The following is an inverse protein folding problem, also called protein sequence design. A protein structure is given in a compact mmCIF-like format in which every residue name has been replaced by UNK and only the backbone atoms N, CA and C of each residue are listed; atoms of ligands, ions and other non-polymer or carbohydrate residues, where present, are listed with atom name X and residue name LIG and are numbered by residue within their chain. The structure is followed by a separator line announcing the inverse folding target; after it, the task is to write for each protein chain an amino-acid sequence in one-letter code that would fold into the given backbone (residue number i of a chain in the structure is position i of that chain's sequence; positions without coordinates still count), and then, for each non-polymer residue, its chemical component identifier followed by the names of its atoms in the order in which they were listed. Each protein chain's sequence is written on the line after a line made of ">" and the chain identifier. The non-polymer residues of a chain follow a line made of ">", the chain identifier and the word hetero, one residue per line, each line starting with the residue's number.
data_IF_375241770463
#
_entry.id   IF_375241770463
#
_cell.length_a   1.000
_cell.length_b   1.000
_cell.length_c   1.000
_cell.angle_alpha   90.00
_cell.angle_beta   90.00
_cell.angle_gamma   90.00
#
_symmetry.space_group_name_H-M   'P 1'
#
loop_
_entity.id
_entity.type
_entity.pdbx_description
1 polymer ?
#
# COMPACT_ATOMS: atom_id res chain seq x y z
N UNK A 1 -37.35 40.69 16.01
CA UNK A 1 -38.52 40.94 16.40
C UNK A 1 -38.99 40.26 18.17
N UNK A 2 -39.65 41.10 18.41
CA UNK A 2 -40.29 40.90 19.82
C UNK A 2 -41.64 40.17 19.60
N UNK A 3 -41.91 38.96 20.36
CA UNK A 3 -43.36 38.06 20.21
C UNK A 3 -43.49 38.57 21.92
N UNK A 4 -44.68 38.91 22.30
CA UNK A 4 -45.10 38.08 23.53
C UNK A 4 -45.50 37.07 23.93
N UNK A 5 -45.88 35.85 23.08
CA UNK A 5 -45.75 34.69 22.49
C UNK A 5 -44.56 34.09 22.53
N UNK A 6 -43.81 33.98 22.51
CA UNK A 6 -42.47 33.28 22.04
C UNK A 6 -40.97 34.38 22.44
N UNK A 7 -41.17 35.20 22.87
CA UNK A 7 -39.82 35.77 23.33
C UNK A 7 -39.35 36.92 21.98
N UNK A 8 -37.75 36.93 22.03
CA UNK A 8 -37.07 37.52 21.11
C UNK A 8 -36.85 36.24 20.11
N UNK A 9 -36.98 37.10 19.28
CA UNK A 9 -36.48 36.04 17.78
C UNK A 9 -35.86 37.27 16.80
N UNK A 10 -34.58 36.78 16.46
CA UNK A 10 -33.36 37.14 15.15
C UNK A 10 -33.64 36.63 14.16
N UNK A 11 -34.20 37.61 13.27
CA UNK A 11 -34.43 37.03 11.78
C UNK A 11 -32.76 37.58 11.11
N UNK A 12 -32.18 36.57 10.80
CA UNK A 12 -31.27 36.47 9.85
C UNK A 12 -31.37 36.91 8.32
N UNK A 13 -31.09 38.18 8.09
CA UNK A 13 -31.14 38.67 6.68
C UNK A 13 -30.40 38.26 5.46
N UNK A 14 -28.93 38.12 6.07
CA UNK A 14 -27.89 38.23 5.08
C UNK A 14 -26.90 37.31 6.04
N UNK A 15 -26.00 36.16 5.14
CA UNK A 15 -25.06 35.65 5.94
C UNK A 15 -24.02 35.67 4.68
N UNK A 16 -22.69 36.83 4.81
CA UNK A 16 -21.58 37.01 4.09
C UNK A 16 -20.45 35.67 3.70
N UNK A 17 -20.80 35.26 3.10
CA UNK A 17 -20.33 33.59 3.07
C UNK A 17 -18.81 33.95 2.58
N UNK A 18 -17.81 35.17 2.21
CA UNK A 18 -16.81 35.16 1.42
C UNK A 18 -15.85 35.70 3.01
N UNK A 19 -16.41 36.15 3.93
CA UNK A 19 -15.96 36.18 5.51
C UNK A 19 -15.67 35.51 5.73
N UNK A 20 -16.70 33.82 5.80
CA UNK A 20 -16.51 32.22 6.34
C UNK A 20 -15.24 31.76 5.25
N UNK A 21 -15.20 31.77 4.07
CA UNK A 21 -14.89 31.01 3.03
C UNK A 21 -12.94 31.85 3.25
N UNK A 22 -12.70 33.33 3.79
CA UNK A 22 -11.60 33.61 3.80
C UNK A 22 -10.56 33.02 4.86
N UNK A 23 -11.48 32.87 5.97
CA UNK A 23 -11.01 32.34 7.43
C UNK A 23 -11.13 30.84 7.56
N UNK A 24 -11.44 30.10 6.77
CA UNK A 24 -10.90 28.79 6.05
C UNK A 24 -9.61 28.97 5.55
N UNK A 25 -9.75 29.50 4.39
CA UNK A 25 -8.54 29.55 3.68
C UNK A 25 -7.26 29.88 4.55
N UNK A 26 -7.75 31.01 5.43
CA UNK A 26 -6.38 31.69 6.12
C UNK A 26 -5.65 30.21 6.84
N UNK A 27 -7.04 29.87 7.76
CA UNK A 27 -6.32 28.48 8.72
C UNK A 27 -6.06 27.40 7.77
N UNK A 28 -6.30 26.78 6.48
CA UNK A 28 -5.69 26.03 5.80
C UNK A 28 -4.26 26.29 5.56
N UNK A 29 -4.32 27.92 5.25
CA UNK A 29 -2.86 28.18 4.64
C UNK A 29 -2.30 28.12 6.31
N UNK A 30 -2.19 28.46 7.15
CA UNK A 30 -1.08 28.77 8.73
C UNK A 30 -1.35 26.93 8.93
N UNK A 31 -2.08 26.12 8.96
CA UNK A 31 -1.66 24.99 9.24
C UNK A 31 -0.40 24.35 8.17
N UNK A 32 -0.07 24.34 7.10
CA UNK A 32 0.37 24.06 6.08
C UNK A 32 1.52 24.70 6.25
N UNK A 33 2.26 25.96 6.29
CA UNK A 33 3.07 26.78 7.15
C UNK A 33 3.56 25.97 7.83
N UNK A 34 3.01 25.88 9.40
CA UNK A 34 3.08 25.39 10.09
C UNK A 34 3.75 24.01 10.25
N UNK A 35 3.27 22.87 8.88
CA UNK A 35 3.70 21.67 8.65
C UNK A 35 4.97 21.49 8.01
N UNK A 36 4.84 22.85 7.37
CA UNK A 36 6.29 22.74 6.13
C UNK A 36 7.53 23.30 7.29
N UNK A 37 7.44 24.41 7.82
CA UNK A 37 8.54 24.85 9.14
C UNK A 37 8.70 23.28 10.22
N UNK A 38 7.75 22.69 10.64
CA UNK A 38 8.25 21.38 11.52
C UNK A 38 8.94 20.45 10.29
N UNK A 39 9.30 20.50 8.69
CA UNK A 39 9.36 19.57 8.29
C UNK A 39 8.41 18.32 8.13
N UNK A 40 6.87 18.36 8.45
CA UNK A 40 6.07 17.06 8.71
C UNK A 40 5.46 17.31 7.04
N UNK A 41 4.96 17.88 6.14
CA UNK A 41 4.39 18.15 5.57
C UNK A 41 4.58 17.10 4.54
N UNK A 42 5.65 16.51 4.07
CA UNK A 42 6.34 15.82 2.87
C UNK A 42 6.33 13.86 3.45
N UNK A 43 6.59 14.10 4.91
CA UNK A 43 6.82 12.94 5.37
C UNK A 43 6.16 11.44 5.09
N UNK A 44 4.88 11.43 4.30
CA UNK A 44 3.81 10.63 4.37
C UNK A 44 4.18 10.30 2.53
N UNK A 45 4.23 11.84 2.32
CA UNK A 45 3.67 11.97 0.29
C UNK A 45 5.31 11.19 -0.10
N UNK A 46 6.66 11.34 1.00
CA UNK A 46 7.78 10.80 0.05
C UNK A 46 8.10 9.09 0.67
N UNK A 47 7.01 8.46 1.39
CA UNK A 47 6.89 6.99 1.28
C UNK A 47 6.73 6.63 0.05
N UNK A 48 7.38 4.83 0.01
CA UNK A 48 7.51 4.49 -1.67
C UNK A 48 6.12 4.22 -1.55
N UNK A 49 5.24 3.75 -2.69
CA UNK A 49 4.13 3.18 -2.90
C UNK A 49 4.71 1.76 -2.60
N UNK A 50 3.34 1.03 -1.75
CA UNK A 50 3.64 -0.09 -0.88
C UNK A 50 3.99 -1.25 -2.97
N UNK A 51 5.03 -2.52 -2.21
CA UNK A 51 5.28 -3.31 -3.26
C UNK A 51 4.00 -4.21 -3.62
N UNK A 52 3.02 -4.19 -2.93
CA UNK A 52 2.19 -4.91 -2.74
C UNK A 52 0.90 -4.85 -1.44
N UNK A 53 -0.19 -4.60 -1.98
CA UNK A 53 -1.38 -4.02 -1.15
C UNK A 53 -2.01 -5.58 -0.73
N UNK A 54 -1.83 -6.12 0.26
CA UNK A 54 -2.45 -7.37 0.49
C UNK A 54 -3.44 -6.89 2.03
N UNK A 55 -3.15 -5.91 2.76
CA UNK A 55 -3.91 -5.43 4.12
C UNK A 55 -4.03 -4.01 3.92
N UNK A 56 -5.05 -3.60 3.85
CA UNK A 56 -5.89 -2.78 3.68
C UNK A 56 -6.65 -1.63 5.08
N UNK A 57 -6.30 -1.14 6.01
CA UNK A 57 -7.28 0.13 7.01
C UNK A 57 -7.76 0.69 6.42
N UNK A 58 -9.12 1.03 6.32
CA UNK A 58 -10.10 1.52 6.03
C UNK A 58 -10.65 2.69 6.86
N UNK A 59 -10.83 3.95 6.97
CA UNK A 59 -11.05 4.95 7.83
C UNK A 59 -12.64 5.55 6.91
N UNK A 60 -13.90 5.41 7.37
CA UNK A 60 -14.97 5.82 6.66
C UNK A 60 -16.08 6.10 7.43
N UNK A 61 -16.87 7.15 7.11
CA UNK A 61 -18.30 7.38 7.86
C UNK A 61 -19.68 5.75 7.85
N UNK A 62 -19.97 5.37 8.78
CA UNK A 62 -21.08 4.26 8.69
C UNK A 62 -21.24 4.32 7.54
N UNK A 63 -22.49 5.34 7.38
CA UNK A 63 -23.37 5.22 6.15
C UNK A 63 -23.29 6.13 5.46
N UNK A 64 -21.99 6.45 4.83
CA UNK A 64 -21.64 7.36 3.22
C UNK A 64 -22.16 6.58 2.23
N UNK A 65 -22.67 7.09 1.34
CA UNK A 65 -23.50 6.80 -0.37
C UNK A 65 -21.74 5.98 -0.60
N UNK A 66 -20.75 6.86 -0.90
CA UNK A 66 -19.77 6.54 -1.85
C UNK A 66 -18.96 4.93 -1.10
N UNK A 67 -19.03 4.88 0.22
CA UNK A 67 -18.92 3.80 1.05
C UNK A 67 -19.28 2.53 0.01
N UNK A 68 -20.46 2.39 -0.13
CA UNK A 68 -21.25 1.22 -1.09
C UNK A 68 -20.40 0.74 -2.14
N UNK A 69 -19.67 1.83 -3.09
CA UNK A 69 -19.21 1.55 -4.49
C UNK A 69 -17.85 1.06 -3.94
N UNK A 70 -17.17 1.64 -3.06
CA UNK A 70 -15.81 1.43 -3.00
C UNK A 70 -16.07 -0.33 -1.75
N UNK A 71 -16.72 -0.49 -1.43
CA UNK A 71 -17.15 -1.50 -0.29
C UNK A 71 -17.60 -2.89 -1.72
N UNK A 72 -18.18 -2.52 -2.32
CA UNK A 72 -18.52 -3.70 -3.72
C UNK A 72 -17.52 -4.02 -4.46
N UNK A 73 -15.83 -2.88 -4.78
CA UNK A 73 -14.94 -3.65 -5.51
C UNK A 73 -13.70 -4.33 -4.32
N UNK A 74 -14.09 -3.29 -3.09
CA UNK A 74 -12.95 -4.14 -2.50
C UNK A 74 -13.63 -5.23 -1.53
N UNK A 75 -14.41 -6.11 -1.26
CA UNK A 75 -15.48 -7.54 -1.12
C UNK A 75 -14.93 -8.00 -2.26
N UNK A 76 -15.07 -7.91 -3.70
CA UNK A 76 -14.39 -8.66 -5.35
C UNK A 76 -13.07 -9.14 -4.53
N UNK A 77 -12.31 -7.95 -4.14
CA UNK A 77 -10.65 -8.40 -4.24
C UNK A 77 -10.53 -9.39 -3.18
N UNK A 78 -11.38 -8.70 -1.89
CA UNK A 78 -11.22 -9.86 -0.34
C UNK A 78 -11.96 -11.60 -0.58
N UNK A 79 -12.95 -11.43 -1.79
CA UNK A 79 -13.13 -12.75 -2.03
C UNK A 79 -12.31 -13.29 -2.60
N UNK A 80 -11.57 -12.76 -3.59
CA UNK A 80 -10.61 -13.66 -4.33
C UNK A 80 -9.48 -13.83 -3.46
N UNK A 81 -9.47 -13.37 -2.08
CA UNK A 81 -7.84 -13.33 -1.52
C UNK A 81 -7.16 -12.93 -2.00
N UNK A 82 -7.17 -11.39 -2.91
CA UNK A 82 -6.00 -10.67 -2.90
C UNK A 82 -5.59 -9.61 -2.01
N UNK A 83 -6.78 -8.99 -1.44
CA UNK A 83 -6.43 -7.92 -0.65
C UNK A 83 -7.36 -7.93 0.61
N UNK A 84 -7.22 -7.73 1.88
CA UNK A 84 -7.83 -7.86 3.09
C UNK A 84 -8.68 -6.45 3.52
N UNK A 85 -9.62 -6.06 3.42
CA UNK A 85 -10.07 -4.73 4.15
C UNK A 85 -10.55 -4.76 5.54
N UNK A 86 -9.98 -3.83 6.58
CA UNK A 86 -10.48 -3.59 7.71
C UNK A 86 -11.16 -2.28 7.82
N UNK A 87 -12.32 -2.07 8.10
CA UNK A 87 -13.07 -1.26 8.28
C UNK A 87 -13.38 -0.48 9.55
N UNK A 88 -12.73 0.91 10.06
CA UNK A 88 -13.15 1.79 11.20
C UNK A 88 -13.86 2.89 10.86
N UNK A 89 -15.49 3.34 11.39
CA UNK A 89 -15.93 4.13 11.14
C UNK A 89 -15.79 5.45 12.02
N UNK A 90 -15.56 6.16 11.66
CA UNK A 90 -15.36 7.44 11.96
C UNK A 90 -16.16 8.59 11.96
N UNK A 91 -16.55 9.61 12.19
CA UNK A 91 -17.75 11.14 12.14
C UNK A 91 -16.59 11.80 11.05
N UNK A 92 -17.10 12.37 9.86
CA UNK A 92 -16.22 13.56 9.40
C UNK A 92 -16.91 14.41 9.19
N UNK A 93 -17.68 14.76 9.75
CA UNK A 93 -18.69 16.38 10.02
C UNK A 93 -18.96 16.82 11.51
N UNK A 94 -19.17 18.12 11.31
CA UNK A 94 -18.84 19.10 12.76
C UNK A 94 -17.60 18.96 13.51
N UNK A 95 -17.22 19.56 14.26
CA UNK A 95 -16.36 20.16 15.05
C UNK A 95 -16.01 18.92 15.74
N UNK A 96 -16.41 17.49 15.77
CA UNK A 96 -15.45 16.84 16.29
C UNK A 96 -14.96 15.70 15.59
N UNK A 97 -14.76 15.83 14.33
CA UNK A 97 -14.26 14.96 12.90
C UNK A 97 -12.79 14.71 12.79
N UNK A 98 -11.99 16.16 13.36
CA UNK A 98 -10.85 15.93 13.33
C UNK A 98 -10.38 14.79 14.76
N UNK A 99 -11.43 14.98 15.50
CA UNK A 99 -10.47 13.94 17.12
C UNK A 99 -11.44 12.78 16.45
N UNK A 100 -12.69 12.44 15.88
CA UNK A 100 -12.98 11.12 15.88
C UNK A 100 -12.10 10.44 14.52
N UNK A 101 -11.77 11.13 13.42
CA UNK A 101 -10.81 10.24 12.70
C UNK A 101 -9.19 9.90 13.25
N UNK A 102 -8.81 10.90 14.37
CA UNK A 102 -7.53 10.31 15.30
C UNK A 102 -7.55 9.53 16.00
N UNK A 103 -8.99 9.82 16.81
CA UNK A 103 -8.78 7.91 17.44
C UNK A 103 -9.83 6.94 17.11
N UNK A 104 -10.51 6.99 15.89
CA UNK A 104 -11.14 5.67 14.90
C UNK A 104 -9.40 5.29 14.56
N UNK A 105 -8.55 6.13 13.90
CA UNK A 105 -7.38 5.56 13.39
C UNK A 105 -6.57 5.08 14.50
N UNK A 106 -6.42 5.40 15.43
CA UNK A 106 -5.54 5.11 17.07
C UNK A 106 -6.23 3.79 17.39
N UNK A 107 -7.71 3.72 17.50
CA UNK A 107 -7.82 2.62 17.79
C UNK A 107 -7.90 1.57 16.74
N UNK A 108 -8.17 1.53 15.62
CA UNK A 108 -8.33 0.83 14.62
C UNK A 108 -6.66 0.44 14.40
N UNK A 109 -5.63 1.10 14.59
CA UNK A 109 -4.26 0.52 14.93
C UNK A 109 -3.55 0.00 16.14
N UNK A 110 -4.58 0.01 16.85
CA UNK A 110 -4.29 -0.62 18.54
C UNK A 110 -4.97 -2.26 18.20
N UNK A 111 -6.26 -2.00 17.68
CA UNK A 111 -6.76 -3.72 17.53
C UNK A 111 -5.49 -4.10 16.65
N UNK A 112 -5.68 -3.40 15.28
CA UNK A 112 -4.74 -4.11 14.38
C UNK A 112 -3.68 -4.99 15.09
N UNK A 113 -3.08 -4.56 15.90
CA UNK A 113 -1.58 -4.68 16.58
C UNK A 113 -2.12 -5.44 17.31
N UNK A 114 -3.21 -6.34 18.18
CA UNK A 114 -3.71 -7.28 18.58
C UNK A 114 -4.06 -8.79 17.66
N UNK A 115 -4.37 -8.98 16.57
CA UNK A 115 -5.11 -9.27 15.57
C UNK A 115 -4.30 -10.01 14.73
N UNK A 116 -3.28 -8.93 14.47
CA UNK A 116 -2.13 -9.07 13.07
C UNK A 116 -0.71 -8.73 13.30
N UNK A 117 0.19 -9.91 13.07
CA UNK A 117 1.69 -9.73 13.35
C UNK A 117 2.11 -8.55 12.67
N UNK A 118 1.89 -7.85 11.61
CA UNK A 118 2.39 -7.19 10.25
C UNK A 118 1.36 -5.85 10.14
N UNK A 119 2.04 -4.60 10.10
CA UNK A 119 1.20 -3.17 10.30
C UNK A 119 0.54 -3.68 8.67
N UNK A 120 -0.22 -2.51 8.53
CA UNK A 120 -1.27 -2.48 7.23
C UNK A 120 -0.18 -2.30 6.31
N UNK A 121 -0.34 -2.49 5.17
CA UNK A 121 0.47 -2.05 3.60
C UNK A 121 -0.10 -0.77 3.42
N UNK A 122 -1.27 -0.26 3.71
CA UNK A 122 -1.53 0.32 3.28
C UNK A 122 -2.92 1.30 4.44
N UNK A 123 -2.83 2.39 4.73
CA UNK A 123 -4.22 3.49 5.29
C UNK A 123 -5.28 3.83 4.05
N UNK A 124 -6.33 3.90 4.36
CA UNK A 124 -7.56 3.99 3.58
C UNK A 124 -8.24 5.47 4.12
N UNK A 125 -8.16 6.57 3.81
CA UNK A 125 -9.18 7.52 4.35
C UNK A 125 -9.97 8.01 3.41
N UNK A 126 -11.29 7.82 3.45
CA UNK A 126 -12.61 7.69 2.73
C UNK A 126 -13.53 8.70 2.57
N UNK A 127 -14.32 9.37 2.29
CA UNK A 127 -15.67 10.43 2.58
C UNK A 127 -16.28 10.04 1.23
N UNK A 128 -18.02 9.60 1.07
CA UNK A 128 -18.54 9.67 0.49
C UNK A 128 -19.33 10.88 0.64
N UNK A 129 -19.98 11.65 -0.38
CA UNK A 129 -20.57 12.85 -0.83
C UNK A 129 -21.22 13.94 0.68
N UNK A 130 -21.70 14.75 0.68
CA UNK A 130 -21.66 15.94 1.64
C UNK A 130 -21.40 17.34 1.09
N UNK A 131 -22.07 18.07 2.31
CA UNK A 131 -21.61 19.36 2.17
C UNK A 131 -20.23 20.42 1.91
N UNK A 132 -19.44 21.25 1.18
CA UNK A 132 -18.26 21.71 1.10
C UNK A 132 -17.80 22.29 2.29
N UNK A 133 -18.85 22.65 2.66
CA UNK A 133 -18.48 23.21 4.64
C UNK A 133 -18.22 22.31 5.60
N UNK A 134 -18.45 21.17 4.99
CA UNK A 134 -18.00 19.74 6.07
C UNK A 134 -16.79 19.65 5.43
N UNK A 135 -16.19 20.25 4.68
CA UNK A 135 -14.82 19.80 4.70
C UNK A 135 -13.69 21.18 5.14
N UNK A 136 -14.04 22.15 5.92
CA UNK A 136 -13.20 22.82 6.52
C UNK A 136 -12.97 22.26 7.52
N UNK A 137 -14.26 20.83 8.49
CA UNK A 137 -13.47 20.90 9.73
C UNK A 137 -12.46 19.47 9.81
N UNK A 138 -12.01 18.94 8.95
CA UNK A 138 -11.12 18.39 8.18
C UNK A 138 -9.29 19.05 8.11
N UNK A 139 -9.88 19.99 8.11
CA UNK A 139 -8.98 21.21 8.40
C UNK A 139 -8.06 21.71 9.68
N UNK A 140 -7.44 20.67 10.43
CA UNK A 140 -7.06 20.44 11.52
C UNK A 140 -5.52 19.61 11.88
N UNK A 141 -4.76 20.75 12.50
CA UNK A 141 -3.34 20.68 12.32
C UNK A 141 -2.89 19.49 12.95
N UNK A 142 -3.71 18.97 13.94
CA UNK A 142 -3.34 17.89 14.89
C UNK A 142 -3.82 16.15 13.92
N UNK A 143 -5.04 16.02 13.39
CA UNK A 143 -5.31 15.03 12.99
C UNK A 143 -4.17 15.16 11.47
N UNK A 144 -3.30 16.20 10.81
CA UNK A 144 -2.67 16.43 9.65
C UNK A 144 -1.13 15.79 10.06
N UNK A 145 -0.55 16.43 11.21
CA UNK A 145 0.59 15.98 11.87
C UNK A 145 0.70 14.86 12.22
N UNK A 146 -0.53 14.02 12.94
CA UNK A 146 -0.97 12.91 13.21
C UNK A 146 -0.50 11.86 11.90
N UNK A 147 -0.97 12.22 11.22
CA UNK A 147 -1.00 11.41 9.48
C UNK A 147 0.34 11.58 8.92
N UNK A 148 1.16 12.74 9.21
CA UNK A 148 2.57 12.97 8.79
C UNK A 148 3.27 11.83 8.90
N UNK A 149 2.93 11.64 10.38
CA UNK A 149 4.35 10.71 11.47
C UNK A 149 4.06 9.52 10.80
N UNK A 150 3.17 8.97 10.08
CA UNK A 150 2.78 7.60 10.00
C UNK A 150 3.74 7.20 8.69
N UNK A 151 4.26 5.35 9.16
CA UNK A 151 5.40 5.18 8.15
C UNK A 151 4.72 3.94 6.76
N UNK A 152 3.29 4.26 7.54
CA UNK A 152 2.68 3.32 5.71
C UNK A 152 2.22 4.58 5.68
N UNK A 153 2.07 4.56 3.90
CA UNK A 153 1.55 5.38 3.67
C UNK A 153 0.28 5.67 3.07
N UNK A 154 -0.69 6.46 2.96
CA UNK A 154 -1.62 6.86 3.75
C UNK A 154 -2.51 7.10 1.81
N UNK A 155 -3.33 6.76 1.86
CA UNK A 155 -4.33 7.32 0.65
C UNK A 155 -5.77 7.84 0.99
N UNK A 156 -6.00 9.22 0.44
CA UNK A 156 -7.41 9.75 0.48
C UNK A 156 -8.22 9.88 -0.16
N UNK A 157 -9.41 10.05 -0.16
CA UNK A 157 -10.44 10.17 -0.98
C UNK A 157 -11.75 10.44 -0.41
N UNK A 158 -11.38 12.20 -0.23
CA UNK A 158 -12.53 12.73 0.48
C UNK A 158 -13.00 13.74 -0.29
N UNK A 159 -12.67 14.87 -1.44
CA UNK A 159 -13.59 15.75 -2.08
C UNK A 159 -12.74 15.77 -2.99
N UNK A 160 -13.60 16.86 -3.83
CA UNK A 160 -13.36 16.78 -5.11
C UNK A 160 -12.24 17.69 -5.44
N UNK A 161 -12.19 17.80 -6.60
CA UNK A 161 -10.59 18.76 -7.08
C UNK A 161 -10.82 20.33 -6.82
N UNK A 162 -11.44 20.69 -6.54
CA UNK A 162 -11.84 22.06 -6.18
C UNK A 162 -11.94 22.17 -4.30
N UNK A 163 -12.54 21.22 -4.03
CA UNK A 163 -12.42 21.29 -2.31
C UNK A 163 -11.28 20.32 -1.61
N UNK A 164 -10.28 20.63 -1.99
CA UNK A 164 -8.72 19.76 -1.14
C UNK A 164 -9.00 20.53 0.34
N UNK A 165 -8.83 19.38 1.26
CA UNK A 165 -8.24 19.32 2.21
C UNK A 165 -7.18 19.36 2.68
N UNK A 166 -6.53 20.06 4.37
CA UNK A 166 -5.07 19.63 4.33
C UNK A 166 -4.92 18.22 4.27
N UNK A 167 -5.50 16.99 4.72
CA UNK A 167 -5.44 15.66 4.40
C UNK A 167 -4.95 15.28 2.96
N UNK A 168 -5.74 15.79 1.95
CA UNK A 168 -4.67 15.59 0.40
C UNK A 168 -3.78 15.98 0.40
N UNK A 169 -2.89 17.22 0.96
CA UNK A 169 -1.71 18.15 1.09
C UNK A 169 -0.73 17.01 1.76
N UNK A 170 -1.50 16.26 3.00
CA UNK A 170 -0.47 15.43 3.88
C UNK A 170 -0.28 13.59 3.28
N UNK A 171 -0.87 13.74 2.47
CA UNK A 171 -1.28 12.27 2.39
C UNK A 171 -0.49 11.97 1.27
N UNK A 172 -0.37 10.16 1.08
CA UNK A 172 1.10 9.57 0.29
C UNK A 172 -0.13 9.96 -1.47
N UNK A 173 -0.85 9.58 -1.60
CA UNK A 173 -2.00 9.95 -2.81
C UNK A 173 -3.26 10.80 -2.12
N UNK A 174 -3.76 11.25 -2.93
CA UNK A 174 -5.01 11.67 -3.18
C UNK A 174 -6.07 11.47 -4.25
N UNK A 175 -7.46 11.01 -4.10
CA UNK A 175 -8.38 10.80 -5.12
C UNK A 175 -9.54 11.87 -4.81
N UNK A 176 -10.16 11.84 -6.00
CA UNK A 176 -11.12 13.05 -5.62
C UNK A 176 -12.38 12.10 -5.31
N UNK A 177 -12.54 10.97 -5.26
CA UNK A 177 -13.63 9.98 -4.79
C UNK A 177 -13.14 8.59 -4.37
N UNK A 178 -13.99 7.91 -3.64
CA UNK A 178 -13.57 6.36 -2.95
C UNK A 178 -13.56 5.48 -3.57
N UNK A 179 -14.27 5.59 -4.70
CA UNK A 179 -14.23 4.40 -5.79
C UNK A 179 -13.23 4.97 -6.86
N UNK A 180 -12.20 5.98 -6.70
CA UNK A 180 -10.85 6.39 -7.18
C UNK A 180 -10.06 5.63 -6.62
N UNK A 181 -10.01 5.35 -4.79
CA UNK A 181 -9.13 5.11 -4.19
C UNK A 181 -8.93 3.59 -4.76
N UNK A 182 -9.84 2.80 -4.66
CA UNK A 182 -10.42 1.44 -4.64
C UNK A 182 -9.80 1.00 -6.18
N UNK A 183 -10.35 2.06 -7.20
CA UNK A 183 -9.06 1.71 -8.46
C UNK A 183 -8.16 2.02 -8.54
N UNK A 184 -7.52 3.07 -8.17
CA UNK A 184 -5.68 2.66 -7.61
C UNK A 184 -5.88 2.40 -6.96
N UNK A 185 -6.01 1.32 -5.93
CA UNK A 185 -5.58 0.30 -5.12
C UNK A 185 -5.49 -1.00 -6.32
N UNK A 186 -6.64 -1.25 -7.09
CA UNK A 186 -6.46 -2.72 -7.78
C UNK A 186 -5.29 -2.22 -9.39
N UNK A 187 -5.99 -1.27 -9.63
CA UNK A 187 -4.39 -0.83 -10.57
C UNK A 187 -3.21 -1.23 -10.31
N UNK A 188 -2.85 -0.85 -9.26
CA UNK A 188 -1.54 -1.43 -8.01
C UNK A 188 -1.15 -2.72 -8.54
N UNK A 189 -2.14 -3.50 -7.96
CA UNK A 189 -2.11 -5.27 -8.00
C UNK A 189 -2.25 -5.53 -8.95
N UNK A 190 -2.89 -5.28 -10.18
CA UNK A 190 -2.79 -5.60 -11.50
C UNK A 190 -1.08 -5.06 -11.74
N UNK A 191 -0.81 -4.25 -11.76
CA UNK A 191 0.26 -3.53 -12.28
C UNK A 191 1.58 -4.46 -11.81
N UNK A 192 1.27 -4.74 -10.82
CA UNK A 192 2.24 -5.52 -9.90
C UNK A 192 2.69 -7.02 -10.32
N UNK A 193 0.94 -7.85 -10.75
CA UNK A 193 0.96 -9.32 -11.30
C UNK A 193 1.39 -9.00 -12.45
N UNK A 194 0.87 -8.04 -13.39
CA UNK A 194 1.72 -8.00 -14.92
C UNK A 194 3.32 -7.75 -14.94
N UNK A 195 3.91 -7.52 -14.10
CA UNK A 195 5.59 -6.75 -13.82
C UNK A 195 6.26 -8.13 -13.79
N UNK A 196 5.29 -9.09 -12.49
CA UNK A 196 6.04 -10.57 -12.38
C UNK A 196 5.76 -11.68 -13.70
N UNK A 197 4.58 -11.30 -14.54
CA UNK A 197 4.26 -12.43 -15.08
C UNK A 197 5.39 -11.63 -16.65
N UNK A 198 5.58 -10.42 -16.54
CA UNK A 198 6.34 -9.91 -17.83
C UNK A 198 8.07 -10.54 -17.49
N UNK A 199 8.36 -10.68 -16.21
CA UNK A 199 9.44 -11.26 -15.75
C UNK A 199 10.14 -12.58 -15.41
N UNK A 200 8.66 -13.00 -15.71
CA UNK A 200 8.70 -14.84 -16.09
C UNK A 200 8.62 -14.82 -17.11
N UNK A 201 7.93 -14.49 -18.33
CA UNK A 201 7.91 -14.80 -19.62
C UNK A 201 9.39 -14.37 -20.27
N UNK A 202 10.12 -13.09 -19.61
CA UNK A 202 11.64 -12.85 -20.26
C UNK A 202 12.47 -13.82 -19.62
N UNK A 203 12.54 -14.35 -18.27
CA UNK A 203 13.21 -15.52 -18.00
C UNK A 203 13.11 -17.18 -18.78
N UNK A 204 12.18 -17.47 -19.20
CA UNK A 204 11.47 -18.32 -20.18
C UNK A 204 12.10 -18.31 -21.55
N UNK A 205 11.69 -17.09 -22.02
CA UNK A 205 12.45 -16.66 -23.24
C UNK A 205 14.25 -16.84 -23.25
N UNK A 206 14.63 -16.03 -22.20
CA UNK A 206 15.90 -16.15 -21.92
C UNK A 206 16.66 -17.58 -22.32
N UNK A 207 16.12 -18.20 -21.07
CA UNK A 207 16.21 -19.79 -21.20
C UNK A 207 16.16 -20.23 -22.09
N UNK A 208 15.20 -20.18 -23.23
CA UNK A 208 14.78 -21.01 -24.36
C UNK A 208 15.80 -20.53 -25.44
N UNK A 209 16.01 -19.57 -25.41
CA UNK A 209 17.08 -18.63 -26.22
C UNK A 209 18.60 -19.45 -25.94
N UNK A 210 19.12 -19.64 -24.57
CA UNK A 210 20.40 -19.98 -24.15
C UNK A 210 20.47 -21.36 -24.46
N UNK A 211 19.05 -22.38 -24.22
CA UNK A 211 18.75 -23.67 -24.82
C UNK A 211 19.36 -23.65 -26.53
N UNK A 212 18.45 -23.03 -27.08
CA UNK A 212 18.31 -23.08 -28.90
C UNK A 212 20.16 -22.38 -29.24
N UNK A 213 20.23 -22.01 -28.50
CA UNK A 213 21.61 -21.63 -28.98
C UNK A 213 23.05 -22.32 -28.88
N UNK A 214 22.96 -22.79 -27.62
CA UNK A 214 23.52 -24.29 -27.06
C UNK A 214 23.44 -25.34 -28.03
N UNK A 215 21.95 -25.98 -28.45
CA UNK A 215 22.05 -26.80 -29.07
C UNK A 215 22.22 -26.45 -30.99
N UNK A 216 22.14 -25.14 -31.05
CA UNK A 216 23.05 -24.89 -32.98
C UNK A 216 24.58 -24.72 -32.20
N UNK A 217 24.96 -24.39 -31.10
CA UNK A 217 26.19 -24.53 -31.46
C UNK A 217 26.76 -26.14 -31.37
N UNK A 218 26.33 -26.96 -30.55
CA UNK A 218 26.25 -28.01 -30.83
C UNK A 218 25.99 -28.99 -31.61
N UNK A 219 25.17 -28.61 -32.53
CA UNK A 219 25.10 -29.46 -33.87
C UNK A 219 26.02 -28.51 -34.83
N UNK A 220 27.07 -27.27 -34.77
CA UNK A 220 27.94 -26.76 -35.52
C UNK A 220 29.18 -27.63 -34.71
N UNK A 221 29.46 -27.90 -33.86
CA UNK A 221 30.79 -28.88 -33.45
C UNK A 221 30.46 -30.56 -34.15
N UNK A 222 29.10 -31.09 -33.90
CA UNK A 222 28.80 -32.26 -34.54
C UNK A 222 29.20 -32.68 -36.04
N UNK A 223 29.15 -31.37 -36.75
CA UNK A 223 29.36 -30.87 -38.18
C UNK A 223 30.69 -31.23 -38.17
N UNK A 224 31.40 -30.34 -37.51
CA UNK A 224 33.08 -30.16 -37.92
C UNK A 224 33.80 -31.42 -37.71
N UNK A 225 33.18 -32.38 -36.59
CA UNK A 225 34.19 -33.17 -36.02
C UNK A 225 33.67 -34.43 -36.81
N UNK A 226 32.40 -34.54 -37.57
CA UNK A 226 31.97 -35.57 -38.93
C UNK A 226 33.14 -34.94 -40.02
N UNK A 227 33.67 -33.90 -40.30
CA UNK A 227 34.14 -33.38 -41.63
C UNK A 227 35.84 -33.74 -41.28
N UNK A 228 36.32 -33.79 -40.15
CA UNK A 228 37.60 -33.39 -39.72
C UNK A 228 37.97 -34.74 -39.65
N UNK A 229 36.94 -35.71 -39.42
CA UNK A 229 37.68 -37.08 -38.86
C UNK A 229 37.01 -38.14 -39.96
N UNK A 230 36.95 -37.85 -41.06
CA UNK A 230 37.21 -39.04 -41.90
C UNK A 230 38.34 -39.83 -42.34
N UNK A 231 39.15 -39.60 -41.44
CA UNK A 231 40.31 -40.37 -41.11
C UNK A 231 40.79 -41.17 -40.32
N UNK A 232 39.64 -41.11 -39.22
CA UNK A 232 40.00 -41.82 -38.02
C UNK A 232 38.51 -41.81 -36.97
N UNK A 233 37.87 -42.81 -37.89
CA UNK A 233 36.06 -43.00 -37.56
C UNK A 233 36.13 -43.92 -36.27
N UNK A 234 37.16 -44.45 -35.46
CA UNK A 234 37.35 -45.58 -34.11
C UNK A 234 36.74 -44.17 -33.43
N UNK A 235 38.10 -43.73 -33.58
CA UNK A 235 38.48 -42.61 -32.20
C UNK A 235 37.49 -41.51 -32.11
N UNK A 236 37.26 -41.04 -33.81
CA UNK A 236 36.80 -40.06 -33.27
C UNK A 236 34.52 -40.59 -32.58
N UNK A 237 34.31 -41.19 -33.27
CA UNK A 237 33.08 -42.10 -32.67
C UNK A 237 33.31 -42.20 -31.34
N UNK A 238 34.05 -42.51 -30.43
CA UNK A 238 34.09 -42.46 -28.84
C UNK A 238 34.28 -40.99 -28.42
N UNK A 239 34.87 -40.22 -29.07
CA UNK A 239 35.36 -38.95 -28.79
C UNK A 239 33.90 -38.07 -28.88
N UNK A 240 33.04 -38.27 -29.80
CA UNK A 240 31.48 -37.90 -30.38
C UNK A 240 30.53 -38.39 -29.45
N UNK A 241 30.60 -39.63 -29.01
CA UNK A 241 29.52 -40.12 -27.85
C UNK A 241 30.11 -39.52 -26.11
N UNK A 242 31.08 -39.50 -26.29
CA UNK A 242 31.60 -38.77 -25.06
C UNK A 242 31.06 -37.40 -25.07
N UNK A 243 31.53 -36.12 -26.20
CA UNK A 243 31.22 -34.99 -26.03
C UNK A 243 29.73 -34.83 -25.94
N UNK A 244 28.55 -35.68 -26.67
CA UNK A 244 27.09 -35.73 -26.25
C UNK A 244 26.73 -36.02 -25.04
N UNK A 245 27.22 -36.43 -24.45
CA UNK A 245 27.13 -37.35 -22.88
C UNK A 245 27.49 -35.81 -22.28
N UNK A 246 28.83 -35.64 -22.12
CA UNK A 246 28.89 -34.28 -21.64
C UNK A 246 28.06 -32.65 -22.33
N UNK A 247 27.74 -32.56 -23.53
CA UNK A 247 26.63 -31.55 -23.92
C UNK A 247 25.01 -31.66 -23.36
N UNK A 248 24.86 -33.11 -23.26
CA UNK A 248 23.54 -33.36 -22.09
C UNK A 248 23.31 -33.07 -20.87
N UNK A 249 24.91 -33.61 -20.04
CA UNK A 249 25.12 -33.59 -18.79
C UNK A 249 25.19 -31.70 -18.73
N UNK A 250 25.51 -31.41 -18.98
CA UNK A 250 25.79 -29.53 -19.41
C UNK A 250 24.21 -28.72 -19.74
N UNK A 251 23.79 -29.05 -20.78
CA UNK A 251 22.42 -28.95 -20.87
C UNK A 251 21.22 -29.09 -19.86
N UNK A 252 21.32 -29.91 -19.21
CA UNK A 252 20.54 -30.74 -18.14
C UNK A 252 21.18 -30.04 -16.72
N UNK A 253 22.61 -29.63 -16.58
CA UNK A 253 22.94 -28.72 -15.02
C UNK A 253 22.02 -27.11 -15.24
N UNK A 254 22.26 -26.94 -16.61
CA UNK A 254 22.00 -25.28 -17.33
C UNK A 254 20.30 -25.43 -16.95
N UNK A 255 20.01 -26.22 -17.36
CA UNK A 255 17.80 -26.43 -17.02
C UNK A 255 17.70 -26.06 -15.48
N UNK A 256 18.57 -27.14 -14.57
CA UNK A 256 18.74 -26.75 -13.94
C UNK A 256 19.28 -25.81 -12.62
N UNK A 257 20.01 -25.39 -13.33
CA UNK A 257 20.50 -23.53 -12.80
C UNK A 257 19.07 -22.94 -13.26
N UNK A 258 18.89 -23.17 -14.23
CA UNK A 258 17.53 -22.15 -14.62
C UNK A 258 16.94 -21.86 -13.71
N UNK A 259 16.19 -23.09 -13.66
CA UNK A 259 14.97 -23.93 -12.71
C UNK A 259 15.17 -23.59 -11.21
N UNK A 260 16.03 -23.67 -10.62
CA UNK A 260 16.96 -23.13 -9.21
C UNK A 260 16.70 -21.84 -9.21
N UNK A 261 16.60 -20.66 -10.29
CA UNK A 261 16.81 -19.28 -9.70
C UNK A 261 15.72 -18.93 -10.17
N UNK A 262 14.63 -19.67 -10.76
CA UNK A 262 13.39 -18.99 -11.16
C UNK A 262 12.58 -19.38 -9.92
N UNK A 263 13.08 -20.78 -9.49
CA UNK A 263 12.10 -20.84 -7.92
C UNK A 263 12.74 -20.35 -6.67
N UNK A 264 13.82 -19.91 -6.93
CA UNK A 264 14.96 -18.93 -6.08
C UNK A 264 13.62 -17.39 -5.80
N UNK A 265 14.07 -16.97 -6.93
CA UNK A 265 13.06 -15.95 -7.37
C UNK A 265 11.48 -15.83 -6.95
N UNK A 266 10.76 -16.91 -7.42
CA UNK A 266 9.45 -16.92 -6.75
C UNK A 266 9.79 -16.88 -5.36
N UNK A 267 10.20 -17.80 -4.75
CA UNK A 267 10.30 -18.12 -3.62
C UNK A 267 10.79 -16.87 -2.67
N UNK A 268 11.79 -15.46 -3.17
CA UNK A 268 12.41 -14.18 -3.15
C UNK A 268 10.90 -13.30 -2.94
N UNK A 269 10.13 -13.59 -3.95
CA UNK A 269 8.97 -12.68 -4.38
C UNK A 269 7.64 -12.70 -3.24
N UNK A 270 7.79 -14.17 -3.00
CA UNK A 270 6.63 -14.83 -2.74
C UNK A 270 7.06 -14.66 -0.61
N UNK A 271 8.34 -14.95 -0.34
CA UNK A 271 8.72 -13.92 0.99
C UNK A 271 8.64 -12.83 1.44
N UNK A 272 8.65 -12.04 -0.05
CA UNK A 272 8.72 -10.44 0.17
C UNK A 272 6.85 -10.40 0.58
N UNK A 273 5.95 -11.22 0.59
CA UNK A 273 4.47 -11.26 0.21
C UNK A 273 4.31 -10.89 1.88
N UNK A 274 4.09 -9.56 2.84
CA UNK A 274 3.63 -8.81 3.97
C UNK A 274 3.08 -10.36 4.51
N UNK A 275 2.18 -11.05 4.07
CA UNK A 275 0.68 -11.79 4.22
C UNK A 275 1.40 -13.20 4.70
N UNK A 276 2.37 -13.76 4.12
CA UNK A 276 3.22 -14.62 4.70
C UNK A 276 3.96 -14.74 5.97
N UNK A 277 4.91 -13.24 6.12
CA UNK A 277 5.21 -13.05 7.01
C UNK A 277 4.20 -13.19 8.38
N UNK A 278 2.95 -12.63 8.26
CA UNK A 278 1.52 -12.35 9.04
C UNK A 278 1.39 -13.81 9.37
N UNK A 279 1.05 -15.01 8.22
CA UNK A 279 1.19 -16.17 8.61
C UNK A 279 1.54 -16.55 9.77
N UNK A 280 2.85 -16.20 9.85
CA UNK A 280 3.87 -16.80 10.86
C UNK A 280 4.15 -16.26 12.24
N UNK A 281 2.89 -15.27 12.57
CA UNK A 281 2.55 -14.86 13.63
C UNK A 281 3.45 -13.45 14.08
N UNK A 282 3.85 -12.96 12.62
CA UNK A 282 4.30 -11.59 12.58
C UNK A 282 3.25 -10.29 12.82
N UNK A 283 3.71 -9.30 13.43
CA UNK A 283 2.64 -8.23 12.99
C UNK A 283 3.50 -7.07 12.73
N UNK A 284 2.92 -6.15 11.88
CA UNK A 284 3.16 -4.70 11.55
C UNK A 284 2.59 -3.21 13.01
N UNK A 285 3.59 -2.93 13.60
CA UNK A 285 3.33 -1.97 14.49
C UNK A 285 3.22 -0.67 13.85
N UNK A 286 2.12 -0.03 13.82
CA UNK A 286 2.31 1.69 13.23
C UNK A 286 2.21 2.50 14.50
N UNK A 287 2.36 3.40 14.65
CA UNK A 287 2.46 4.79 15.32
C UNK A 287 2.11 5.79 14.16
N UNK A 288 1.26 6.72 14.75
CA UNK A 288 0.52 7.68 13.25
C UNK A 288 0.74 7.32 12.20
N UNK A 289 -0.16 5.85 11.75
CA UNK A 289 -0.25 5.43 10.35
C UNK A 289 1.09 5.21 9.49
N UNK A 290 2.36 5.23 10.23
CA UNK A 290 3.80 4.97 9.63
C UNK A 290 3.89 3.61 10.77
N UNK A 291 5.15 2.44 9.38
CA UNK A 291 5.26 1.21 10.72
C UNK A 291 6.48 1.65 11.43
N UNK A 292 6.36 1.70 12.29
CA UNK A 292 7.51 1.72 13.18
C UNK A 292 9.08 0.26 13.30
N UNK A 293 10.04 0.35 13.12
CA UNK A 293 10.99 -0.58 12.79
C UNK A 293 11.74 -0.04 14.45
N UNK A 294 11.41 1.00 15.28
CA UNK A 294 12.36 1.05 16.35
C UNK A 294 11.34 1.30 17.41
N UNK A 295 11.58 1.21 18.81
CA UNK A 295 11.14 1.68 20.12
C UNK A 295 10.69 3.37 19.63
N UNK A 296 12.32 3.95 19.12
CA UNK A 296 12.40 5.20 18.89
C UNK A 296 11.24 6.11 18.34
N UNK A 297 10.59 5.15 17.39
CA UNK A 297 9.47 5.91 16.12
C UNK A 297 7.88 5.65 17.05
N UNK A 298 7.87 5.55 17.98
CA UNK A 298 6.59 5.42 18.84
C UNK A 298 6.69 6.95 19.33
N UNK A 299 5.60 7.95 18.83
CA UNK A 299 5.85 8.78 18.83
C UNK A 299 4.26 9.62 19.49
N UNK A 300 3.31 8.35 19.72
CA UNK A 300 2.34 8.43 20.46
C UNK A 300 2.19 7.66 21.34
N UNK A 301 1.33 7.32 22.38
CA UNK A 301 1.01 6.36 23.22
C UNK A 301 -0.07 5.38 22.77
N UNK A 302 -0.34 5.60 21.65
CA UNK A 302 -1.37 4.78 20.49
C UNK A 302 -0.60 4.33 19.77
N UNK A 303 -0.67 3.16 19.68
CA UNK A 303 0.08 2.01 18.79
C UNK A 303 -1.15 1.05 17.79
N UNK A 304 -1.16 0.98 16.60
CA UNK A 304 -1.74 -0.15 16.02
C UNK A 304 -1.28 -1.56 15.45
N UNK A 305 -1.46 -2.74 15.80
CA UNK A 305 -0.69 -3.97 15.12
C UNK A 305 -1.68 -4.07 14.46
N UNK A 306 -1.10 -4.84 13.19
CA UNK A 306 -1.84 -5.38 11.93
C UNK A 306 -1.89 -6.55 12.07
N UNK A 307 -2.21 -7.43 11.93
CA UNK A 307 -2.28 -9.01 12.22
C UNK A 307 -2.94 -9.42 10.74
N UNK A 308 -2.92 -10.87 10.54
CA UNK A 308 -3.75 -11.20 9.01
C UNK A 308 -5.07 -11.44 8.68
N UNK A 309 -5.50 -11.37 9.83
CA UNK A 309 -7.04 -11.33 10.19
C UNK A 309 -7.78 -9.92 10.60
N UNK A 310 -7.33 -8.93 10.81
CA UNK A 310 -7.93 -7.85 11.65
C UNK A 310 -6.70 -7.07 12.45
N UNK A 311 -7.20 -5.76 13.21
CA UNK A 311 -6.21 -4.69 13.49
C UNK A 311 -6.75 -4.26 14.70
N UNK A 312 -5.58 -4.11 16.00
CA UNK A 312 -5.54 -4.40 17.65
C UNK A 312 -4.86 -2.95 17.17
N UNK A 313 -6.16 -2.49 18.40
CA UNK A 313 -5.26 -0.68 18.75
C UNK A 313 -5.15 -0.89 20.75
N UNK A 314 -3.45 -0.75 20.38
CA UNK A 314 -3.36 -0.81 21.66
C UNK A 314 -2.70 0.19 22.45
N UNK A 315 -2.74 0.46 23.70
CA UNK A 315 -1.92 1.42 25.01
C UNK A 315 -0.45 1.39 24.80
N UNK A 316 0.38 2.06 24.69
CA UNK A 316 2.00 1.89 25.18
C UNK A 316 2.15 2.27 26.29
N UNK A 317 1.79 1.11 27.35
CA UNK A 317 2.16 1.53 28.71
C UNK A 317 3.78 1.79 29.13
N UNK A 318 4.50 0.70 28.74
CA UNK A 318 5.82 1.16 28.96
C UNK A 318 6.61 0.43 27.70
N UNK A 319 7.39 1.46 27.80
CA UNK A 319 9.06 1.36 26.62
C UNK A 319 10.06 0.73 27.42
N UNK A 320 10.40 -0.80 27.27
CA UNK A 320 12.40 -1.19 27.14
C UNK A 320 12.57 -1.43 26.57
N UNK A 321 14.07 -0.67 26.35
CA UNK A 321 14.96 -0.76 25.62
C UNK A 321 15.77 -2.27 25.54
N UNK A 322 16.05 -2.95 25.26
CA UNK A 322 17.20 -4.32 25.09
C UNK A 322 18.52 -3.88 25.16
N UNK A 323 19.20 -3.39 26.16
CA UNK A 323 20.56 -3.21 26.07
C UNK A 323 21.50 -4.28 24.95
#
# INVERSE_FOLDING_TARGET
>A
VFSPQYGFSVNIEAIDSSYTLGDIARRYQQILERLTSEGLLNKNKLLPTPFDIQNVLVIAPENAAGLGDFKKDADALDQAGVCHFVYHSATFQGNTAATSISEALANALRQWAKDLNTPPDLIVIIRGGGAVNDLAYLNDYNLAALLCKRSVPIWVGIGHEKDRTILDEVANRSFDTPSKVIGGIRNLIVERTQDVLDSLHKIKLLSQHQITAYQSQNDQYIKVIKTLSQGQINEANKSLDLMKGTVQYLAQQLIKLASNQVESLMRETLLQNPRHVMAKGYAIVRSDGKAIRSIQQISTDHIQVELLDGTINANVTQVLSNG
#
